data_IF_426792020721
#
_entry.id   IF_426792020721
#
_cell.length_a   1.000
_cell.length_b   1.000
_cell.length_c   1.000
_cell.angle_alpha   90.00
_cell.angle_beta   90.00
_cell.angle_gamma   90.00
#
_symmetry.space_group_name_H-M   'P 1'
#
loop_
_entity.id
_entity.type
_entity.pdbx_description
1 polymer ?
#
# COMPACT_ATOMS: atom_id res chain seq x y z
N UNK A 1 2.81 -35.13 12.88
CA UNK A 1 2.03 -34.94 11.60
C UNK A 1 2.81 -33.62 11.24
N UNK A 2 3.82 -33.85 10.31
CA UNK A 2 4.06 -32.99 9.38
C UNK A 2 3.32 -32.17 8.76
N UNK A 3 3.13 -31.16 8.84
CA UNK A 3 2.29 -29.57 8.09
C UNK A 3 3.41 -29.88 6.73
N UNK A 4 2.34 -30.16 5.62
CA UNK A 4 2.83 -30.04 4.30
C UNK A 4 3.25 -28.65 4.14
N UNK A 5 4.09 -28.25 3.73
CA UNK A 5 4.54 -26.63 3.12
C UNK A 5 3.63 -26.84 2.01
N UNK A 6 2.56 -25.74 2.25
CA UNK A 6 1.90 -25.93 0.85
C UNK A 6 2.53 -24.76 -0.27
N UNK A 7 2.55 -25.20 -1.54
CA UNK A 7 3.10 -24.60 -2.70
C UNK A 7 3.30 -22.49 -2.39
N UNK A 8 1.75 -22.67 -1.80
CA UNK A 8 2.07 -21.32 -1.27
C UNK A 8 2.56 -20.43 -0.43
N UNK A 9 2.72 -21.47 0.25
CA UNK A 9 4.27 -20.66 1.84
C UNK A 9 5.22 -20.75 0.83
N UNK A 10 5.61 -20.77 -0.23
CA UNK A 10 6.88 -21.00 -0.99
C UNK A 10 6.70 -19.96 -1.73
N UNK A 11 5.87 -20.13 -2.73
CA UNK A 11 5.37 -18.56 -3.60
C UNK A 11 5.54 -17.05 -2.72
N UNK A 12 4.99 -17.29 -1.93
CA UNK A 12 5.13 -15.86 -0.76
C UNK A 12 6.20 -15.81 -0.02
N UNK A 13 7.05 -16.67 0.21
CA UNK A 13 8.35 -16.12 0.85
C UNK A 13 9.50 -15.86 -0.37
N UNK A 14 9.08 -16.65 -2.06
CA UNK A 14 10.25 -15.96 -2.64
C UNK A 14 9.70 -14.82 -2.91
N UNK A 15 8.56 -14.24 -3.34
CA UNK A 15 7.80 -12.79 -3.29
C UNK A 15 8.68 -11.91 -2.36
N UNK A 16 8.01 -12.33 -1.13
CA UNK A 16 8.70 -11.44 -0.21
C UNK A 16 10.67 -11.23 -0.61
N UNK A 17 11.42 -12.33 -0.52
CA UNK A 17 12.94 -12.27 -0.64
C UNK A 17 13.30 -10.96 -2.12
N UNK A 18 12.33 -11.36 -3.16
CA UNK A 18 12.35 -10.25 -4.39
C UNK A 18 12.08 -8.84 -3.96
N UNK A 19 10.68 -8.22 -2.90
CA UNK A 19 10.59 -7.63 -2.12
C UNK A 19 11.86 -6.73 -0.94
N UNK A 20 12.16 -7.43 -0.84
CA UNK A 20 13.60 -6.83 0.15
C UNK A 20 14.52 -6.48 -0.40
N UNK A 21 15.27 -7.35 -1.76
CA UNK A 21 16.10 -6.98 -2.65
C UNK A 21 15.49 -5.43 -3.18
N UNK A 22 14.50 -5.47 -3.36
CA UNK A 22 14.27 -4.04 -3.93
C UNK A 22 13.91 -3.09 -2.58
N UNK A 23 14.47 -3.22 -1.26
CA UNK A 23 14.62 -2.39 -0.08
C UNK A 23 13.28 -1.88 -0.15
N UNK A 24 12.08 -2.91 -0.52
CA UNK A 24 10.71 -3.07 0.39
C UNK A 24 10.49 -3.91 1.69
N UNK A 25 9.92 -3.53 3.01
CA UNK A 25 9.70 -3.73 3.70
C UNK A 25 8.03 -4.56 3.89
N UNK A 26 7.74 -5.20 3.97
CA UNK A 26 6.78 -6.22 4.20
C UNK A 26 5.73 -5.50 5.62
N UNK A 27 4.84 -5.00 5.74
CA UNK A 27 4.15 -4.14 6.84
C UNK A 27 2.90 -5.14 6.77
N UNK A 28 2.05 -5.40 7.78
CA UNK A 28 0.68 -6.08 8.31
C UNK A 28 0.37 -4.69 9.03
N UNK A 29 -0.86 -4.80 8.06
CA UNK A 29 -2.26 -3.87 9.49
C UNK A 29 -3.15 -4.24 9.00
N UNK A 30 -3.83 -4.34 10.07
CA UNK A 30 -5.78 -4.33 10.31
C UNK A 30 -6.04 -2.57 10.12
N UNK A 31 -6.97 -3.25 9.32
CA UNK A 31 -7.64 -1.96 8.57
C UNK A 31 -9.26 -2.05 8.87
N UNK A 32 -10.27 -1.08 8.61
CA UNK A 32 -11.47 -0.97 9.08
C UNK A 32 -12.05 -1.88 7.95
N UNK A 33 -13.08 -2.54 8.30
CA UNK A 33 -14.14 -3.02 7.34
C UNK A 33 -14.31 -1.96 6.33
N UNK A 34 -14.52 -1.49 5.38
CA UNK A 34 -14.86 -1.26 4.17
C UNK A 34 -15.67 -1.52 3.66
N UNK A 35 -16.15 -3.02 3.77
CA UNK A 35 -17.22 -3.33 3.46
C UNK A 35 -18.48 -2.72 4.21
N UNK A 36 -18.28 -2.27 5.17
CA UNK A 36 -19.32 -1.88 6.12
C UNK A 36 -20.09 -0.26 5.74
N UNK A 37 -21.23 0.22 5.65
CA UNK A 37 -21.83 1.49 5.19
C UNK A 37 -21.78 2.27 5.72
N UNK A 38 -20.91 2.51 6.89
CA UNK A 38 -20.71 3.20 8.42
C UNK A 38 -19.18 4.08 7.88
N UNK A 39 -18.90 3.09 7.24
CA UNK A 39 -17.34 3.15 7.21
C UNK A 39 -17.18 4.11 5.40
N UNK A 40 -18.00 4.07 4.36
CA UNK A 40 -18.55 4.55 2.98
C UNK A 40 -18.68 6.52 3.29
N UNK A 41 -19.13 6.40 4.02
CA UNK A 41 -19.52 7.98 5.03
C UNK A 41 -18.66 8.80 5.43
N UNK A 42 -17.31 7.53 6.30
CA UNK A 42 -16.38 8.02 6.88
C UNK A 42 -15.24 8.44 6.06
N UNK A 43 -15.16 7.24 5.10
CA UNK A 43 -14.20 7.33 3.84
C UNK A 43 -14.36 8.91 2.92
N UNK A 44 -15.47 8.82 2.51
CA UNK A 44 -16.03 9.96 1.73
C UNK A 44 -15.40 11.18 2.39
N UNK A 45 -16.04 11.30 4.00
CA UNK A 45 -15.48 12.73 5.07
C UNK A 45 -13.85 12.66 4.70
N UNK A 46 -13.45 11.92 5.01
CA UNK A 46 -12.18 12.08 5.05
C UNK A 46 -10.89 12.09 3.93
N UNK A 47 -11.68 11.80 2.44
CA UNK A 47 -11.00 11.82 1.68
C UNK A 47 -11.62 13.51 1.17
N UNK A 48 -12.62 14.22 1.27
CA UNK A 48 -12.48 15.48 0.93
C UNK A 48 -11.72 16.40 2.10
N UNK A 49 -11.48 15.85 3.47
CA UNK A 49 -10.71 16.76 4.28
C UNK A 49 -8.74 16.57 3.86
N UNK A 50 -8.50 15.78 3.18
CA UNK A 50 -7.38 15.20 2.44
C UNK A 50 -7.33 15.74 1.19
N UNK A 51 -8.58 16.00 0.28
CA UNK A 51 -8.42 16.95 -1.00
C UNK A 51 -8.36 18.32 -0.71
N UNK A 52 -8.18 18.79 0.52
CA UNK A 52 -8.72 20.62 0.71
C UNK A 52 -7.71 20.63 1.82
N UNK A 53 -6.82 20.18 1.92
CA UNK A 53 -5.59 19.98 2.84
C UNK A 53 -4.73 20.71 2.37
N UNK A 54 -4.15 22.09 2.69
CA UNK A 54 -2.67 22.79 1.59
C UNK A 54 -1.67 22.13 1.55
N UNK A 55 -1.46 21.08 2.02
CA UNK A 55 -0.24 20.50 1.74
C UNK A 55 -0.22 19.26 0.64
N UNK A 56 -1.54 19.39 0.75
CA UNK A 56 -1.75 18.17 -0.12
C UNK A 56 -1.94 18.28 -1.73
N UNK A 57 -1.65 19.88 -2.31
CA UNK A 57 -0.93 20.12 -4.16
C UNK A 57 0.68 19.75 -3.73
N UNK A 58 1.30 20.46 -2.35
CA UNK A 58 2.65 20.09 -2.52
C UNK A 58 3.13 18.37 -2.47
N UNK A 59 2.17 18.19 -1.55
CA UNK A 59 2.63 16.57 -1.97
C UNK A 59 2.35 15.54 -2.94
N UNK A 60 1.33 16.07 -3.54
CA UNK A 60 1.31 15.56 -5.41
C UNK A 60 2.26 15.98 -6.25
N UNK A 61 2.40 17.03 -6.34
CA UNK A 61 3.89 17.61 -6.96
C UNK A 61 4.74 16.71 -6.60
N UNK A 62 5.19 17.21 -5.43
CA UNK A 62 6.18 15.90 -4.35
C UNK A 62 6.30 14.68 -5.61
N UNK A 63 5.05 14.01 -5.02
CA UNK A 63 4.77 12.23 -5.52
C UNK A 63 5.12 12.39 -7.55
N UNK A 64 4.61 13.33 -8.32
CA UNK A 64 4.68 13.67 -9.54
C UNK A 64 6.12 13.83 -9.76
N UNK A 65 6.78 13.90 -9.07
CA UNK A 65 8.03 14.85 -9.39
C UNK A 65 9.31 13.33 -9.59
N UNK A 66 8.28 12.76 -8.31
CA UNK A 66 9.37 11.33 -7.72
C UNK A 66 8.82 10.25 -8.29
N UNK A 67 7.86 9.95 -9.20
CA UNK A 67 7.11 8.76 -9.89
C UNK A 67 7.81 9.18 -11.17
N UNK A 68 8.82 9.87 -11.55
CA UNK A 68 9.48 10.22 -12.90
C UNK A 68 10.29 8.99 -12.97
N UNK A 69 11.00 8.64 -11.53
CA UNK A 69 12.34 7.72 -11.38
C UNK A 69 12.20 6.18 -11.68
N UNK A 70 11.35 5.93 -12.11
CA UNK A 70 10.63 4.46 -13.12
C UNK A 70 11.21 4.01 -14.51
N UNK A 71 11.06 5.71 -15.71
CA UNK A 71 11.83 5.70 -17.07
C UNK A 71 12.51 5.90 -17.56
N UNK A 72 13.65 5.90 -16.60
CA UNK A 72 15.59 6.72 -16.72
C UNK A 72 16.23 5.69 -16.10
N UNK A 73 16.14 4.23 -17.46
CA UNK A 73 17.61 2.80 -16.74
C UNK A 73 16.81 1.82 -17.44
#
# INVERSE_FOLDING_TARGET
MAVSMSDSSRKMRQYRARMKEKGLRAVQIWVPDVRSPDIAEALRRQSLLASSAPDEREMLDFLENVGAWGDAG
#
